data_IF_035595103750
#
_entry.id   IF_035595103750
#
_cell.length_a   1.000
_cell.length_b   1.000
_cell.length_c   1.000
_cell.angle_alpha   90.00
_cell.angle_beta   90.00
_cell.angle_gamma   90.00
#
_symmetry.space_group_name_H-M   'P 1'
#
loop_
_entity.id
_entity.type
_entity.pdbx_description
1 polymer ?
#
# COMPACT_ATOMS: atom_id res chain seq x y z
N UNK A 1 5.52 6.48 -9.63
CA UNK A 1 6.37 6.63 -10.81
C UNK A 1 5.49 6.34 -12.45
N UNK A 2 6.88 7.52 -13.14
CA UNK A 2 6.34 7.70 -14.73
C UNK A 2 5.53 6.09 -15.47
N UNK A 3 4.49 6.46 -15.93
CA UNK A 3 3.74 5.30 -16.54
C UNK A 3 4.74 4.95 -18.05
N UNK A 4 5.24 3.73 -18.38
CA UNK A 4 5.84 3.33 -19.43
C UNK A 4 5.99 4.39 -20.71
N UNK A 5 4.83 4.48 -21.12
CA UNK A 5 4.98 5.70 -22.48
C UNK A 5 5.10 6.73 -21.94
N UNK A 6 5.22 7.17 -20.97
CA UNK A 6 6.03 8.73 -20.73
C UNK A 6 7.58 9.05 -20.09
N UNK A 7 7.84 7.51 -20.20
CA UNK A 7 9.69 7.58 -19.62
C UNK A 7 9.91 8.61 -20.88
N UNK A 8 9.74 8.11 -22.01
CA UNK A 8 10.66 8.66 -23.15
C UNK A 8 10.48 10.58 -23.05
N UNK A 9 9.03 10.74 -22.76
CA UNK A 9 8.84 12.34 -22.85
C UNK A 9 9.54 13.15 -21.82
N UNK A 10 9.95 12.45 -20.75
CA UNK A 10 10.36 12.68 -19.56
C UNK A 10 11.73 12.71 -19.25
N UNK A 11 12.74 12.23 -20.50
CA UNK A 11 13.85 12.31 -20.86
C UNK A 11 14.55 13.19 -21.89
N UNK A 12 13.12 13.69 -22.64
CA UNK A 12 13.20 14.29 -23.57
C UNK A 12 13.84 15.90 -23.58
N UNK A 13 14.56 16.75 -24.37
CA UNK A 13 15.45 17.92 -24.20
C UNK A 13 14.38 18.61 -23.98
N UNK A 14 13.05 18.78 -24.53
CA UNK A 14 11.99 20.16 -24.43
C UNK A 14 11.58 19.96 -23.16
N UNK A 15 10.88 18.54 -22.99
CA UNK A 15 10.75 18.41 -21.06
C UNK A 15 11.74 19.18 -20.09
N UNK A 16 12.59 18.58 -20.49
CA UNK A 16 14.20 19.19 -19.46
C UNK A 16 14.19 20.78 -19.59
N UNK A 17 14.30 21.34 -20.99
CA UNK A 17 14.33 22.69 -21.01
C UNK A 17 13.04 23.69 -20.17
N UNK A 18 12.19 23.13 -20.43
CA UNK A 18 10.81 23.69 -19.80
C UNK A 18 10.34 23.61 -18.58
N UNK A 19 10.79 22.24 -18.11
CA UNK A 19 11.40 22.24 -16.43
C UNK A 19 12.21 23.07 -15.56
N UNK A 20 13.23 23.09 -16.30
CA UNK A 20 13.89 24.63 -15.86
C UNK A 20 13.81 25.95 -15.89
N UNK A 21 13.18 26.21 -16.90
CA UNK A 21 12.49 27.52 -17.28
C UNK A 21 11.54 27.57 -16.20
N UNK A 22 10.20 26.54 -15.36
CA UNK A 22 9.65 26.62 -14.67
C UNK A 22 9.74 26.91 -13.51
N UNK A 23 10.84 26.03 -13.04
CA UNK A 23 11.99 26.13 -12.02
C UNK A 23 12.23 27.73 -11.79
N UNK A 24 13.24 27.85 -12.68
CA UNK A 24 14.02 29.25 -12.45
C UNK A 24 13.08 30.42 -12.41
N UNK A 25 11.70 30.14 -12.76
CA UNK A 25 10.54 31.39 -12.69
C UNK A 25 10.44 31.06 -11.57
N UNK A 26 9.80 29.90 -11.09
CA UNK A 26 9.50 30.02 -9.39
C UNK A 26 10.68 30.68 -8.51
N UNK A 27 11.91 29.93 -8.57
CA UNK A 27 12.65 30.92 -8.18
C UNK A 27 13.42 32.63 -7.85
N UNK A 28 12.89 32.67 -8.68
CA UNK A 28 12.92 34.64 -8.88
C UNK A 28 11.29 35.09 -8.26
N UNK A 29 10.31 34.16 -8.32
CA UNK A 29 8.92 34.29 -7.92
C UNK A 29 8.90 34.85 -6.41
N UNK A 30 8.94 33.75 -6.34
CA UNK A 30 8.93 33.04 -4.41
C UNK A 30 10.69 32.55 -3.72
N UNK A 31 11.53 32.33 -4.12
CA UNK A 31 12.62 31.51 -3.64
C UNK A 31 12.40 29.93 -4.02
N UNK A 32 11.21 29.38 -4.84
CA UNK A 32 10.88 28.30 -5.12
C UNK A 32 9.99 27.41 -4.70
N UNK A 33 9.82 28.20 -3.57
CA UNK A 33 8.99 27.38 -2.57
C UNK A 33 8.09 26.30 -2.82
N UNK A 34 7.63 25.53 -2.32
CA UNK A 34 6.44 24.38 -2.83
C UNK A 34 5.25 25.05 -3.05
N UNK A 35 4.78 25.65 -4.06
CA UNK A 35 3.35 25.56 -4.90
C UNK A 35 2.02 25.39 -3.45
N UNK A 36 2.14 24.36 -2.85
CA UNK A 36 0.85 23.11 -2.29
C UNK A 36 0.87 23.68 -0.65
N UNK A 37 2.34 23.76 0.12
CA UNK A 37 2.48 24.17 1.54
C UNK A 37 2.70 25.27 1.70
N UNK A 38 3.76 26.21 0.60
CA UNK A 38 4.70 27.11 1.20
C UNK A 38 5.49 26.93 2.18
N UNK A 39 5.93 26.05 2.35
CA UNK A 39 6.67 26.08 3.66
C UNK A 39 8.07 25.77 3.74
N UNK A 40 8.91 25.11 2.67
CA UNK A 40 9.79 24.61 2.44
C UNK A 40 9.83 24.45 0.81
N UNK A 41 11.16 24.36 -0.09
CA UNK A 41 12.09 24.47 -1.27
C UNK A 41 10.98 22.94 -2.13
N UNK A 42 10.50 23.21 -3.36
CA UNK A 42 10.00 22.26 -4.07
C UNK A 42 11.02 21.87 -4.87
N UNK A 43 11.01 20.38 -5.24
CA UNK A 43 11.73 19.62 -6.03
C UNK A 43 10.98 19.17 -7.11
N UNK A 44 9.96 18.78 -7.07
CA UNK A 44 9.36 17.76 -7.95
C UNK A 44 8.40 19.02 -8.74
N UNK A 45 8.32 18.75 -9.96
CA UNK A 45 7.53 19.59 -10.60
C UNK A 45 6.27 18.57 -11.54
N UNK A 46 5.40 18.77 -11.02
CA UNK A 46 4.35 17.91 -10.79
C UNK A 46 3.55 18.70 -12.58
N UNK A 47 2.55 17.79 -13.34
CA UNK A 47 1.75 18.32 -13.90
C UNK A 47 -0.14 18.37 -13.53
N UNK A 48 -0.22 19.53 -13.37
CA UNK A 48 -1.58 19.36 -12.87
C UNK A 48 -3.11 18.55 -13.88
N UNK A 49 -2.69 18.50 -14.97
CA UNK A 49 -3.55 18.05 -15.96
C UNK A 49 -2.68 16.61 -16.23
N UNK A 50 -3.05 15.37 -15.83
CA UNK A 50 -2.18 14.71 -16.14
C UNK A 50 -1.88 13.96 -17.60
N UNK A 51 -0.41 13.93 -17.82
CA UNK A 51 -0.08 13.57 -19.40
C UNK A 51 -0.35 12.29 -19.52
N UNK A 52 -1.34 11.99 -20.72
CA UNK A 52 -1.91 10.59 -20.96
C UNK A 52 -1.44 10.09 -22.55
N UNK A 53 -1.59 8.70 -22.97
CA UNK A 53 -1.51 8.42 -24.06
C UNK A 53 -2.02 9.65 -25.13
N UNK A 54 -3.06 10.29 -24.91
CA UNK A 54 -4.00 10.94 -25.99
C UNK A 54 -3.29 12.16 -26.04
N UNK A 55 -2.64 12.71 -24.85
CA UNK A 55 -2.36 14.03 -24.47
C UNK A 55 -0.64 14.32 -24.29
N UNK A 56 0.33 13.20 -24.32
CA UNK A 56 1.46 13.53 -24.28
C UNK A 56 2.61 14.20 -25.68
N UNK A 57 1.60 14.43 -26.70
CA UNK A 57 1.82 14.34 -27.78
C UNK A 57 1.79 16.36 -27.92
N UNK A 58 0.64 16.57 -27.13
CA UNK A 58 -0.03 18.30 -27.32
C UNK A 58 0.71 19.21 -25.91
N UNK A 59 1.99 20.11 -26.96
CA UNK A 59 2.80 21.02 -26.20
C UNK A 59 2.10 21.74 -24.99
N UNK A 60 0.82 22.06 -25.31
CA UNK A 60 0.26 23.26 -24.66
C UNK A 60 -0.10 22.35 -23.23
N UNK A 61 -0.32 20.88 -23.11
CA UNK A 61 -0.57 20.09 -21.74
C UNK A 61 0.44 19.78 -21.14
N UNK A 62 1.62 19.55 -22.04
CA UNK A 62 2.93 18.84 -21.70
C UNK A 62 4.18 19.71 -21.78
N UNK A 63 4.15 21.40 -21.90
CA UNK A 63 5.08 21.85 -22.00
C UNK A 63 4.62 23.29 -21.79
N UNK A 64 3.61 23.56 -21.21
CA UNK A 64 2.78 24.76 -20.76
C UNK A 64 3.28 25.11 -19.14
N UNK A 65 3.79 25.85 -18.96
CA UNK A 65 4.01 26.48 -17.58
C UNK A 65 2.44 26.78 -16.80
N UNK A 66 1.62 26.91 -17.13
CA UNK A 66 0.44 26.81 -16.32
C UNK A 66 -0.29 25.51 -15.87
N UNK A 67 0.17 24.48 -16.95
CA UNK A 67 -0.39 23.38 -16.18
C UNK A 67 0.96 22.52 -15.20
N UNK A 68 1.67 23.50 -14.91
CA UNK A 68 2.73 22.29 -14.27
C UNK A 68 2.64 23.46 -12.74
N UNK A 69 3.39 22.44 -11.32
CA UNK A 69 3.47 23.36 -10.20
C UNK A 69 4.99 22.35 -9.60
N UNK A 70 5.55 23.32 -8.77
CA UNK A 70 6.31 22.91 -8.34
C UNK A 70 6.28 22.65 -6.98
N UNK A 71 6.42 21.28 -6.14
CA UNK A 71 6.11 20.15 -5.31
C UNK A 71 7.48 20.21 -4.35
N UNK A 72 7.02 19.75 -3.23
CA UNK A 72 8.06 19.18 -1.99
C UNK A 72 7.30 17.94 -2.11
N UNK A 73 8.57 17.15 -1.95
CA UNK A 73 7.98 15.33 -2.34
C UNK A 73 6.98 15.20 -1.59
N UNK A 74 6.50 15.30 -0.06
CA UNK A 74 5.33 15.18 1.02
C UNK A 74 3.95 15.68 -0.01
N UNK A 75 4.28 16.76 -0.27
CA UNK A 75 3.06 17.67 -1.09
C UNK A 75 2.54 16.68 -2.72
N UNK A 76 3.80 16.36 -3.20
CA UNK A 76 3.72 15.54 -4.64
C UNK A 76 3.39 14.08 -4.50
N UNK A 77 3.65 13.51 -3.84
CA UNK A 77 3.23 12.51 -2.83
C UNK A 77 1.72 12.29 -2.59
N UNK A 78 1.31 13.43 -1.96
CA UNK A 78 -0.09 13.38 -1.82
C UNK A 78 -1.14 13.94 -2.82
N UNK A 79 -0.63 14.75 -3.76
CA UNK A 79 -1.37 14.64 -5.24
C UNK A 79 -1.45 13.52 -5.87
N UNK A 80 -0.66 12.78 -6.15
CA UNK A 80 0.12 11.49 -6.38
C UNK A 80 -1.38 10.55 -5.72
N UNK A 81 -1.31 10.32 -4.89
CA UNK A 81 -2.23 9.28 -3.69
C UNK A 81 -3.65 10.28 -3.94
N UNK A 82 -4.27 11.80 -4.05
CA UNK A 82 -5.82 12.33 -3.92
C UNK A 82 -5.48 11.91 -5.59
N UNK A 83 -4.80 11.39 -6.60
CA UNK A 83 -5.27 11.47 -7.95
C UNK A 83 -6.09 9.70 -7.91
N UNK A 84 -4.83 9.09 -7.60
CA UNK A 84 -5.32 7.49 -7.52
C UNK A 84 -6.93 7.18 -6.19
N UNK A 85 -7.14 8.06 -5.42
CA UNK A 85 -8.18 7.66 -4.98
C UNK A 85 -9.49 8.50 -5.69
N UNK A 86 -9.33 9.74 -6.41
CA UNK A 86 -9.87 10.55 -7.13
C UNK A 86 -10.61 9.30 -8.58
N UNK A 87 -9.49 8.87 -9.27
CA UNK A 87 -9.52 7.27 -10.32
C UNK A 87 -10.37 6.10 -9.46
N UNK A 88 -10.17 5.98 -8.39
CA UNK A 88 -11.07 4.80 -7.88
C UNK A 88 -12.40 5.58 -7.31
N UNK A 89 -13.01 6.43 -6.88
CA UNK A 89 -13.76 7.05 -6.97
C UNK A 89 -14.91 7.43 -8.42
N UNK A 90 -14.13 7.43 -9.38
CA UNK A 90 -14.73 7.15 -10.58
C UNK A 90 -15.44 5.91 -10.91
N UNK A 91 -15.21 4.99 -10.31
CA UNK A 91 -15.23 3.43 -10.55
C UNK A 91 -16.25 3.47 -9.27
N UNK A 92 -17.63 3.28 -9.34
CA UNK A 92 -18.95 3.35 -8.67
C UNK A 92 -19.08 3.46 -6.92
N UNK A 93 -19.46 4.13 -6.13
CA UNK A 93 -19.29 4.34 -4.62
C UNK A 93 -19.51 3.30 -4.30
N UNK A 94 -18.68 2.31 -3.65
CA UNK A 94 -18.93 1.07 -2.47
C UNK A 94 -19.13 1.40 -1.25
N UNK A 95 -21.06 1.24 -1.43
CA UNK A 95 -21.78 1.78 -0.55
C UNK A 95 -21.84 0.42 0.70
N UNK A 96 -20.91 0.73 1.28
CA UNK A 96 -20.93 0.00 3.05
C UNK A 96 -22.35 0.00 3.58
N UNK A 97 -23.61 -1.28 3.14
CA UNK A 97 -24.74 -1.05 3.40
C UNK A 97 -25.31 -1.67 4.79
N UNK A 98 -24.25 -2.57 5.29
CA UNK A 98 -24.41 -3.38 6.41
C UNK A 98 -23.12 -3.29 6.90
N UNK A 99 -22.67 -3.89 8.41
CA UNK A 99 -21.58 -4.40 8.84
C UNK A 99 -21.18 -5.27 8.13
N UNK A 100 -20.05 -5.26 7.64
CA UNK A 100 -19.67 -6.96 6.86
C UNK A 100 -19.88 -6.93 5.51
N UNK A 101 -20.57 -5.98 4.66
CA UNK A 101 -21.37 -5.94 3.60
C UNK A 101 -20.41 -4.92 2.93
N UNK A 102 -20.71 -5.26 1.36
CA UNK A 102 -20.52 -4.19 0.06
C UNK A 102 -21.17 -3.91 -0.74
N UNK A 103 -21.37 -3.51 -1.97
CA UNK A 103 -22.03 -3.24 -3.00
C UNK A 103 -20.65 -3.43 -3.74
N UNK A 104 -21.15 -3.95 -4.80
CA UNK A 104 -19.85 -4.03 -6.09
C UNK A 104 -20.46 -2.99 -7.22
N UNK A 105 -19.87 -2.68 -8.18
CA UNK A 105 -19.67 -2.00 -9.15
C UNK A 105 -21.14 -2.48 -10.16
N UNK A 106 -21.54 -3.42 -10.01
CA UNK A 106 -22.69 -3.97 -10.45
C UNK A 106 -24.15 -4.02 -10.00
N UNK A 107 -24.25 -3.30 -8.81
CA UNK A 107 -25.15 -3.42 -7.41
C UNK A 107 -25.49 -4.44 -6.83
N UNK A 108 -24.67 -5.52 -7.37
CA UNK A 108 -24.51 -6.46 -5.94
C UNK A 108 -23.92 -6.44 -4.90
N UNK A 109 -24.79 -7.32 -3.57
CA UNK A 109 -24.49 -7.12 -2.47
C UNK A 109 -23.94 -8.59 -2.05
N UNK A 110 -22.59 -8.04 -1.34
CA UNK A 110 -21.53 -9.12 -1.08
C UNK A 110 -21.11 -8.82 0.41
N UNK A 111 -20.84 -9.99 0.93
CA UNK A 111 -20.16 -10.02 2.19
C UNK A 111 -18.52 -9.72 2.41
N UNK A 112 -18.56 -9.20 3.25
CA UNK A 112 -17.07 -9.08 3.83
C UNK A 112 -16.19 -10.35 3.75
N UNK A 113 -15.21 -10.59 2.49
CA UNK A 113 -14.33 -11.87 3.07
C UNK A 113 -13.08 -11.42 4.01
N UNK A 114 -12.26 -12.16 4.51
CA UNK A 114 -11.34 -12.16 5.48
C UNK A 114 -10.57 -13.22 5.12
N UNK A 115 -9.20 -12.93 4.82
CA UNK A 115 -7.88 -13.82 4.18
C UNK A 115 -6.98 -13.46 5.42
N UNK A 116 -6.19 -14.58 5.80
CA UNK A 116 -5.26 -14.88 6.31
C UNK A 116 -4.17 -15.27 5.17
N UNK A 117 -3.06 -14.57 5.09
CA UNK A 117 -1.96 -15.52 3.79
C UNK A 117 -0.63 -15.74 5.05
N UNK A 118 -0.89 -16.95 5.23
CA UNK A 118 0.33 -17.41 5.85
C UNK A 118 1.79 -18.22 4.57
N UNK A 119 3.02 -17.85 5.59
CA UNK A 119 3.66 -18.56 4.77
C UNK A 119 5.32 -17.69 5.60
N UNK A 120 6.18 -18.75 4.83
CA UNK A 120 7.64 -17.95 5.74
C UNK A 120 8.11 -16.67 4.90
N UNK A 121 9.14 -16.08 5.08
CA UNK A 121 9.69 -15.12 4.36
C UNK A 121 10.11 -15.30 3.62
N UNK A 122 9.75 -14.82 2.37
CA UNK A 122 10.52 -15.25 0.65
C UNK A 122 9.03 -15.84 0.53
N UNK A 123 8.32 -16.72 0.80
CA UNK A 123 7.21 -16.91 0.10
C UNK A 123 6.32 -16.47 -0.97
N UNK A 124 6.19 -15.10 -1.10
CA UNK A 124 5.65 -14.32 -2.22
C UNK A 124 4.14 -13.84 -1.25
N UNK A 125 4.12 -14.43 -0.42
CA UNK A 125 2.35 -13.68 0.65
C UNK A 125 1.99 -12.22 -0.19
N UNK A 126 2.94 -11.24 0.11
CA UNK A 126 2.78 -9.64 -0.21
C UNK A 126 2.19 -9.56 -1.66
N UNK A 127 3.56 -9.85 -2.79
CA UNK A 127 2.80 -10.63 -3.93
C UNK A 127 1.57 -10.80 -4.19
N UNK A 128 1.26 -12.28 -3.82
CA UNK A 128 -0.10 -12.65 -3.25
C UNK A 128 -1.34 -11.79 -3.04
N UNK A 129 -0.84 -11.28 -1.88
CA UNK A 129 -2.02 -9.93 -2.19
C UNK A 129 -2.41 -9.09 -2.66
N UNK A 130 -0.95 -8.73 -3.54
CA UNK A 130 -1.03 -7.65 -4.05
C UNK A 130 -1.84 -7.94 -5.76
N UNK A 131 -1.61 -9.15 -6.28
CA UNK A 131 -2.69 -10.01 -6.96
C UNK A 131 -3.85 -9.93 -6.86
N UNK A 132 -4.47 -10.36 -5.81
CA UNK A 132 -5.56 -10.63 -5.12
C UNK A 132 -6.44 -9.33 -4.93
N UNK A 133 -6.30 -8.51 -3.66
CA UNK A 133 -6.70 -7.82 -3.13
C UNK A 133 -7.14 -6.31 -4.07
N UNK A 134 -8.41 -5.98 -3.38
CA UNK A 134 -9.34 -4.92 -4.26
C UNK A 134 -8.72 -3.63 -4.00
N UNK A 135 -8.00 -2.13 -4.34
CA UNK A 135 -7.76 -1.11 -3.76
C UNK A 135 -8.24 -0.79 -2.44
N UNK A 136 -9.66 -0.82 -2.54
CA UNK A 136 -10.70 -0.98 -1.17
C UNK A 136 -10.63 -1.80 -0.13
N UNK A 137 -9.51 -2.56 -0.35
CA UNK A 137 -8.95 -4.01 0.90
C UNK A 137 -8.24 -3.22 2.30
N UNK A 138 -8.47 -3.44 3.14
CA UNK A 138 -7.50 -3.53 4.46
C UNK A 138 -6.88 -4.69 4.17
N UNK A 139 -5.59 -4.49 4.09
CA UNK A 139 -4.53 -5.04 4.20
C UNK A 139 -3.52 -4.89 5.85
N UNK A 140 -3.41 -6.16 6.85
CA UNK A 140 -2.88 -5.91 7.78
C UNK A 140 -1.43 -6.50 7.78
N UNK A 141 -0.06 -6.19 7.88
CA UNK A 141 0.99 -6.19 7.94
C UNK A 141 1.74 -5.80 8.73
N UNK A 142 2.24 -7.07 9.79
CA UNK A 142 2.99 -6.02 10.63
C UNK A 142 4.89 -5.57 10.39
N UNK A 143 4.95 -5.72 9.69
CA UNK A 143 6.02 -4.80 8.68
C UNK A 143 5.70 -3.69 7.94
N UNK A 144 4.73 -3.55 7.51
CA UNK A 144 4.15 -2.41 7.16
C UNK A 144 3.50 -1.25 8.12
N UNK A 145 3.14 -1.71 9.11
CA UNK A 145 2.49 -1.41 10.25
C UNK A 145 4.13 -0.66 10.74
N UNK A 146 4.88 -1.62 11.01
CA UNK A 146 6.30 -0.89 11.82
C UNK A 146 6.80 0.41 10.92
N UNK A 147 6.69 -0.08 9.47
CA UNK A 147 7.26 1.28 8.53
C UNK A 147 6.19 2.72 8.93
N UNK A 148 4.83 2.26 8.71
CA UNK A 148 4.00 3.34 8.64
C UNK A 148 4.31 4.16 10.47
N UNK A 149 4.95 3.53 11.00
CA UNK A 149 5.42 4.18 12.22
C UNK A 149 6.65 4.47 12.73
N UNK A 150 7.60 4.55 11.75
CA UNK A 150 8.90 5.34 11.54
C UNK A 150 9.59 3.96 11.84
N UNK A 151 9.92 3.15 11.76
CA UNK A 151 11.00 1.98 11.81
C UNK A 151 11.66 2.14 10.57
N UNK A 152 12.70 2.28 10.52
CA UNK A 152 13.64 2.68 9.40
C UNK A 152 14.04 1.79 8.63
N UNK A 153 13.52 0.09 9.17
CA UNK A 153 13.72 -1.04 8.91
C UNK A 153 15.44 -1.30 9.61
N UNK A 154 16.12 -0.76 10.04
CA UNK A 154 17.18 -1.22 11.27
C UNK A 154 16.45 -2.51 12.40
N UNK A 155 17.00 -3.91 12.21
CA UNK A 155 16.44 -4.73 13.09
C UNK A 155 17.03 -3.98 15.15
N UNK A 156 17.78 -3.58 14.82
CA UNK A 156 18.84 -2.91 16.58
C UNK A 156 17.71 -1.90 16.82
N UNK A 157 16.27 -1.43 15.86
CA UNK A 157 15.49 0.00 16.74
C UNK A 157 14.53 -0.87 17.14
N UNK A 158 13.96 -1.35 18.25
CA UNK A 158 12.93 -2.04 18.27
C UNK A 158 12.27 -1.57 19.04
N UNK A 159 12.33 -0.42 19.10
CA UNK A 159 11.74 0.59 20.20
C UNK A 159 10.23 0.52 20.39
N UNK A 160 9.70 0.44 18.24
CA UNK A 160 8.38 0.11 17.63
C UNK A 160 7.96 -0.47 18.05
N UNK A 161 8.45 -2.01 17.84
CA UNK A 161 8.21 -3.16 17.78
C UNK A 161 6.88 -3.55 18.41
N UNK A 162 6.91 -3.21 19.98
CA UNK A 162 5.88 -3.54 20.89
C UNK A 162 4.90 -2.59 20.14
N UNK A 163 4.72 -1.06 20.04
CA UNK A 163 3.93 -0.79 19.94
C UNK A 163 3.28 -1.17 18.32
N UNK A 164 3.70 -1.39 17.73
CA UNK A 164 3.40 -2.04 16.37
C UNK A 164 2.64 -3.48 16.58
N UNK A 165 2.74 -4.14 17.43
CA UNK A 165 2.46 -5.21 17.70
C UNK A 165 0.82 -4.70 18.49
N UNK A 166 0.80 -3.98 19.49
CA UNK A 166 -0.29 -3.75 20.16
C UNK A 166 -1.10 -2.94 19.22
N UNK A 167 -0.39 -2.20 17.87
CA UNK A 167 -1.72 -1.90 17.34
C UNK A 167 -2.52 -2.97 15.83
N UNK A 168 -1.51 -3.73 15.70
CA UNK A 168 -1.76 -4.91 15.19
C UNK A 168 -2.94 -5.50 15.93
N UNK A 169 -3.16 -5.87 16.99
CA UNK A 169 -3.64 -6.25 17.86
C UNK A 169 -5.30 -5.82 18.16
N UNK A 170 -5.04 -4.42 18.26
CA UNK A 170 -6.00 -3.63 18.18
C UNK A 170 -6.59 -3.69 16.64
N UNK A 171 -6.44 -3.66 15.91
CA UNK A 171 -7.07 -3.59 14.33
C UNK A 171 -7.79 -5.45 14.74
N UNK A 172 -6.98 -6.47 14.69
CA UNK A 172 -7.20 -7.58 15.24
C UNK A 172 -8.58 -7.56 15.84
N UNK A 173 -9.04 -6.67 16.75
CA UNK A 173 -9.71 -6.69 18.10
C UNK A 173 -11.15 -6.20 17.43
N UNK A 174 -10.88 -5.37 16.57
CA UNK A 174 -12.18 -4.08 15.48
C UNK A 174 -12.46 -5.33 14.28
N UNK A 175 -12.20 -5.99 14.08
CA UNK A 175 -12.37 -7.27 12.81
C UNK A 175 -13.01 -8.27 13.72
N UNK A 176 -12.87 -8.54 14.65
CA UNK A 176 -13.37 -9.57 16.19
C UNK A 176 -14.47 -9.43 16.29
N UNK A 177 -14.60 -7.94 16.57
CA UNK A 177 -16.36 -7.20 17.11
C UNK A 177 -16.92 -7.22 15.45
N UNK A 178 -16.47 -6.79 14.84
CA UNK A 178 -17.66 -6.80 13.52
C UNK A 178 -17.77 -8.48 13.08
N UNK A 179 -17.72 -9.37 13.06
CA UNK A 179 -17.34 -11.15 12.92
C UNK A 179 -18.71 -11.30 13.86
N UNK A 180 -18.41 -11.00 15.26
CA UNK A 180 -19.32 -11.41 16.23
C UNK A 180 -20.70 -10.60 16.06
N UNK A 181 -20.71 -9.25 16.00
CA UNK A 181 -22.00 -8.40 16.08
C UNK A 181 -22.98 -8.30 14.76
N UNK A 182 -22.93 -9.61 14.15
CA UNK A 182 -23.80 -9.74 12.73
C UNK A 182 -25.34 -10.16 14.11
N UNK A 183 -25.56 -10.00 15.43
CA UNK A 183 -26.63 -9.96 16.21
C UNK A 183 -27.46 -8.83 16.84
N UNK A 184 -25.94 -7.87 16.91
CA UNK A 184 -26.47 -6.66 17.80
C UNK A 184 -25.83 -5.27 17.43
N UNK A 185 -27.55 -4.70 17.91
CA UNK A 185 -27.22 -2.93 16.75
C UNK A 185 -26.17 -1.80 18.10
N UNK A 186 -25.00 -2.07 18.02
CA UNK A 186 -24.12 -1.61 18.87
C UNK A 186 -23.18 -0.90 18.01
N UNK A 187 -23.06 0.43 18.41
CA UNK A 187 -22.42 1.54 17.48
C UNK A 187 -21.01 1.03 18.04
N UNK A 188 -19.98 0.52 17.03
CA UNK A 188 -19.04 0.29 17.25
C UNK A 188 -18.01 1.17 15.86
N UNK A 189 -17.23 1.56 15.75
CA UNK A 189 -16.38 2.15 14.71
C UNK A 189 -16.11 1.20 13.65
N UNK A 190 -16.93 1.22 12.36
CA UNK A 190 -16.53 0.16 11.48
C UNK A 190 -15.55 0.09 10.61
N UNK A 191 -14.92 -0.86 10.15
CA UNK A 191 -13.56 -0.61 9.31
C UNK A 191 -14.64 -0.77 7.86
N UNK A 192 -14.64 0.10 6.75
CA UNK A 192 -14.93 0.48 5.76
C UNK A 192 -13.77 0.23 4.78
N UNK A 193 -14.05 -1.31 4.50
CA UNK A 193 -13.17 -1.94 3.29
C UNK A 193 -14.53 -2.92 2.67
N UNK A 194 -13.72 -3.59 1.60
CA UNK A 194 -14.27 -4.71 0.93
C UNK A 194 -14.32 -5.50 1.45
N UNK A 195 -12.69 -6.08 1.87
CA UNK A 195 -11.93 -7.41 2.34
C UNK A 195 -11.21 -6.95 3.18
N UNK A 196 -10.55 -7.72 3.72
CA UNK A 196 -9.51 -7.96 5.00
C UNK A 196 -8.61 -8.80 4.30
N UNK A 197 -7.51 -8.78 4.05
CA UNK A 197 -6.13 -9.36 3.73
C UNK A 197 -5.01 -9.02 5.17
N UNK A 198 -4.90 -10.43 6.09
CA UNK A 198 -4.04 -10.54 6.80
C UNK A 198 -2.91 -11.28 6.28
N UNK A 199 -1.43 -10.34 7.05
CA UNK A 199 0.01 -11.10 6.20
C UNK A 199 0.58 -11.73 7.19
N UNK A 200 0.81 -13.22 7.65
CA UNK A 200 1.17 -13.56 8.48
C UNK A 200 2.55 -14.92 8.69
N UNK A 201 3.29 -15.09 9.49
CA UNK A 201 4.51 -16.14 8.99
C UNK A 201 4.25 -16.78 10.38
N UNK A 202 3.57 -17.43 10.56
CA UNK A 202 3.10 -18.30 11.94
C UNK A 202 3.32 -20.12 11.47
N UNK A 203 4.32 -20.44 12.25
CA UNK A 203 4.52 -21.98 11.67
C UNK A 203 3.52 -22.55 12.52
N UNK A 204 2.94 -22.85 13.50
CA UNK A 204 1.91 -23.19 14.66
C UNK A 204 0.93 -23.86 13.83
N UNK A 205 0.58 -24.79 13.41
CA UNK A 205 -1.02 -25.08 12.90
C UNK A 205 -1.99 -24.88 13.65
N UNK A 206 -1.67 -24.78 15.20
CA UNK A 206 -2.94 -24.27 15.87
C UNK A 206 -3.26 -22.98 16.10
N UNK A 207 -2.17 -22.49 16.23
CA UNK A 207 -2.50 -20.76 16.27
C UNK A 207 -2.78 -20.15 15.55
N UNK A 208 -2.28 -20.39 13.95
CA UNK A 208 -2.89 -20.21 12.80
C UNK A 208 -4.25 -20.61 12.72
N UNK A 209 -4.88 -21.63 12.95
CA UNK A 209 -6.24 -22.00 12.73
C UNK A 209 -7.32 -21.13 14.02
N UNK A 210 -6.52 -20.98 15.18
CA UNK A 210 -6.97 -19.92 16.40
C UNK A 210 -6.93 -18.94 15.75
N UNK A 211 -6.31 -18.11 15.21
CA UNK A 211 -6.48 -17.10 14.50
C UNK A 211 -7.42 -16.83 13.57
N UNK A 212 -7.68 -17.64 12.75
CA UNK A 212 -8.38 -17.68 11.39
C UNK A 212 -10.06 -17.99 12.26
N UNK A 213 -10.46 -18.98 12.94
CA UNK A 213 -11.72 -19.14 13.78
C UNK A 213 -11.68 -17.66 14.25
N UNK A 214 -11.08 -16.69 15.37
CA UNK A 214 -11.44 -16.07 15.76
C UNK A 214 -11.51 -14.85 15.02
N UNK A 215 -10.84 -14.44 13.36
CA UNK A 215 -11.53 -13.27 12.97
C UNK A 215 -12.45 -13.91 12.21
N UNK A 216 -12.54 -15.32 12.02
CA UNK A 216 -14.03 -15.43 10.98
C UNK A 216 -13.06 -15.51 9.73
N UNK A 217 -11.94 -16.17 8.77
CA UNK A 217 -11.31 -15.49 8.34
C UNK A 217 -10.74 -16.76 7.50
N UNK A 218 -10.71 -16.75 6.42
CA UNK A 218 -10.10 -17.91 4.95
C UNK A 218 -8.60 -18.17 5.61
N UNK A 219 -8.06 -19.45 5.71
CA UNK A 219 -6.64 -19.70 5.95
C UNK A 219 -5.69 -20.10 4.60
N UNK A 220 -5.04 -19.22 3.73
CA UNK A 220 -4.68 -19.38 2.56
C UNK A 220 -2.93 -19.49 3.27
N UNK A 221 -2.22 -21.29 2.30
CA UNK A 221 -0.83 -21.38 2.82
C UNK A 221 -0.63 -21.37 1.76
N UNK A 222 0.45 -20.22 1.94
CA UNK A 222 1.87 -20.69 0.63
C UNK A 222 2.51 -21.64 0.37
N UNK A 223 2.33 -22.36 -0.99
CA UNK A 223 2.77 -23.72 -0.99
C UNK A 223 4.36 -23.44 -1.46
N UNK A 224 5.45 -22.47 -0.70
CA UNK A 224 6.69 -22.40 -1.42
C UNK A 224 7.78 -23.46 -0.18
N UNK A 225 9.10 -23.86 -1.41
CA UNK A 225 9.69 -24.57 -0.68
C UNK A 225 10.90 -23.84 0.49
N UNK A 226 11.63 -24.01 0.83
CA UNK A 226 12.66 -23.15 1.50
C UNK A 226 13.52 -23.49 0.67
N UNK A 227 14.22 -23.18 -0.70
CA UNK A 227 14.82 -23.22 -1.56
C UNK A 227 14.00 -22.07 -2.67
N UNK A 228 12.95 -22.21 -2.87
CA UNK A 228 12.32 -21.36 -3.68
C UNK A 228 12.03 -19.83 -2.82
N UNK A 229 12.04 -19.62 -1.03
CA UNK A 229 12.17 -18.76 -0.66
C UNK A 229 13.58 -18.23 -0.46
N UNK A 230 14.43 -18.99 -0.49
CA UNK A 230 16.11 -18.33 -0.28
C UNK A 230 15.95 -17.73 -1.40
N UNK A 231 15.97 -18.06 -2.73
CA UNK A 231 15.99 -17.78 -4.28
C UNK A 231 15.37 -16.36 -4.53
N UNK A 232 14.14 -15.91 -3.87
CA UNK A 232 13.43 -14.89 -4.25
C UNK A 232 13.92 -13.42 -3.17
N UNK A 233 14.20 -14.60 -1.79
CA UNK A 233 14.66 -13.56 -1.44
C UNK A 233 16.44 -12.88 -1.71
N UNK A 234 17.09 -13.66 -1.79
CA UNK A 234 18.45 -13.12 -2.91
C UNK A 234 18.16 -12.12 -3.69
N UNK A 235 17.08 -12.84 -5.21
CA UNK A 235 17.23 -12.12 -6.73
C UNK A 235 15.73 -10.26 -5.78
N UNK A 236 15.55 -10.45 -4.91
CA UNK A 236 14.97 -9.29 -4.52
C UNK A 236 15.91 -8.10 -3.45
N UNK A 237 17.07 -8.78 -3.52
CA UNK A 237 18.29 -7.76 -2.97
C UNK A 237 17.81 -7.25 -1.58
N UNK A 238 16.97 -7.71 -0.63
CA UNK A 238 16.53 -7.01 0.48
C UNK A 238 17.76 -6.87 1.60
N UNK A 239 17.57 -6.01 1.93
CA UNK A 239 18.33 -5.34 2.86
C UNK A 239 19.31 -6.09 4.09
N UNK A 240 18.33 -7.16 4.77
CA UNK A 240 18.73 -7.95 5.38
C UNK A 240 18.84 -9.61 5.45
N UNK A 241 19.07 -9.88 3.73
CA UNK A 241 18.91 -11.07 2.99
C UNK A 241 19.66 -12.18 3.96
N UNK A 242 20.89 -12.23 4.91
CA UNK A 242 21.15 -13.41 5.70
C UNK A 242 20.17 -13.55 6.92
N UNK A 243 19.93 -12.46 7.24
CA UNK A 243 18.59 -12.59 8.49
C UNK A 243 17.46 -13.28 7.78
N UNK A 244 16.80 -12.89 6.46
CA UNK A 244 15.79 -13.33 6.22
C UNK A 244 15.72 -14.66 5.84
N UNK A 245 17.01 -14.84 5.09
CA UNK A 245 16.94 -16.51 5.09
C UNK A 245 17.11 -17.28 6.53
N UNK A 246 17.66 -17.26 7.45
CA UNK A 246 17.33 -17.58 8.84
C UNK A 246 16.38 -17.97 9.24
N UNK A 247 15.66 -16.51 9.17
CA UNK A 247 14.03 -16.35 9.23
C UNK A 247 12.97 -17.40 8.68
N UNK A 248 13.56 -17.44 7.43
CA UNK A 248 12.43 -18.57 6.65
C UNK A 248 13.08 -20.24 6.83
N UNK A 249 14.43 -20.53 7.37
CA UNK A 249 14.90 -22.16 7.79
C UNK A 249 14.21 -22.02 8.55
N UNK A 250 14.28 -21.24 9.46
CA UNK A 250 13.33 -20.97 11.33
C UNK A 250 12.02 -21.68 11.17
N UNK A 251 11.39 -21.04 10.00
CA UNK A 251 9.92 -20.85 9.81
C UNK A 251 9.90 -22.61 9.62
N UNK A 252 10.43 -23.13 8.16
CA UNK A 252 10.50 -24.35 7.71
C UNK A 252 10.88 -25.29 9.10
N UNK A 253 11.45 -25.37 9.72
CA UNK A 253 11.96 -26.35 11.22
C UNK A 253 10.76 -26.21 12.21
N UNK A 254 9.82 -25.48 12.15
CA UNK A 254 8.88 -25.47 13.24
C UNK A 254 7.11 -25.69 12.39
N UNK A 255 7.12 -25.39 10.81
CA UNK A 255 6.10 -25.72 10.25
C UNK A 255 5.27 -26.94 10.43
N UNK A 256 3.89 -26.58 10.79
CA UNK A 256 3.28 -27.94 11.00
C UNK A 256 2.27 -27.57 9.85
N UNK A 257 1.93 -28.49 9.20
CA UNK A 257 0.60 -29.09 7.91
C UNK A 257 -0.66 -29.55 8.69
#
# INVERSE_FOLDING_TARGET
MAKEYAKSFYHSKNWQACRESYVQKRIKEDGGRCERCGAVIGHEVHHIEPITLATITDPRITLNHDNLQLLCRDCHFAVHRAMILAAHQQDAPVHVLQRGCYVDDDGQLHNQARHIVNGAPGSGRHEYVTRHRHPLDLVVDLDALRYATGWSGNRKDNNLLAFSIRLRDWIYGQIEEQAHQQDNQAEGQDIDCRNVWIIIAEPAKKKRQELAERLGADLIEMNSTPEECRERIRKERRRNEAFEIALSEKFFEKYQR
#
